data_IF_858598177831
#
_entry.id   IF_858598177831
#
_cell.length_a   1.000
_cell.length_b   1.000
_cell.length_c   1.000
_cell.angle_alpha   90.00
_cell.angle_beta   90.00
_cell.angle_gamma   90.00
#
_symmetry.space_group_name_H-M   'P 1'
#
loop_
_entity.id
_entity.type
_entity.pdbx_description
1 polymer ?
#
# COMPACT_ATOMS: atom_id res chain seq x y z
N UNK A 1 0.92 -10.50 15.58
CA UNK A 1 0.99 -10.75 14.38
C UNK A 1 2.59 -11.77 14.02
N UNK A 2 2.75 -12.80 13.87
CA UNK A 2 3.50 -14.18 13.67
C UNK A 2 4.46 -13.73 12.95
N UNK A 3 6.02 -13.21 12.62
CA UNK A 3 6.78 -13.16 11.95
C UNK A 3 7.37 -14.54 11.02
N UNK A 4 6.19 -15.32 10.80
CA UNK A 4 6.53 -16.12 9.92
C UNK A 4 7.51 -16.18 8.70
N UNK A 5 8.43 -16.07 8.41
CA UNK A 5 9.26 -15.78 7.86
C UNK A 5 8.68 -17.28 6.41
N UNK A 6 8.42 -16.38 5.40
CA UNK A 6 8.47 -17.20 4.60
C UNK A 6 8.99 -18.12 3.66
N UNK A 7 8.92 -19.43 3.33
CA UNK A 7 9.58 -21.02 2.99
C UNK A 7 10.76 -20.02 2.02
N UNK A 8 10.22 -19.20 0.75
CA UNK A 8 10.70 -19.04 -0.15
C UNK A 8 12.10 -17.80 0.29
N UNK A 9 11.68 -17.20 1.14
CA UNK A 9 12.74 -16.13 1.66
C UNK A 9 13.82 -17.04 2.87
N UNK A 10 13.39 -17.80 2.91
CA UNK A 10 14.27 -18.53 4.50
C UNK A 10 15.66 -18.62 4.16
N UNK A 11 16.27 -18.83 2.55
CA UNK A 11 17.84 -19.01 2.52
C UNK A 11 18.06 -17.96 1.57
N UNK A 12 19.06 -18.00 0.88
CA UNK A 12 19.37 -17.06 -0.49
C UNK A 12 18.86 -17.55 -1.47
N UNK A 13 19.56 -18.93 -1.24
CA UNK A 13 18.84 -19.38 -1.99
C UNK A 13 17.89 -20.10 -2.49
N UNK A 14 16.71 -20.24 -1.64
CA UNK A 14 15.52 -20.36 -1.43
C UNK A 14 15.06 -18.86 -2.25
N UNK A 15 15.34 -18.06 -2.06
CA UNK A 15 15.05 -16.71 -2.62
C UNK A 15 15.53 -16.76 -4.46
N UNK A 16 16.64 -17.48 -4.38
CA UNK A 16 16.72 -17.78 -6.39
C UNK A 16 15.66 -18.88 -6.56
N UNK A 17 15.70 -19.75 -6.14
CA UNK A 17 14.46 -21.11 -6.76
C UNK A 17 13.24 -20.14 -6.23
N UNK A 18 13.01 -19.71 -5.82
CA UNK A 18 11.55 -19.08 -5.60
C UNK A 18 11.40 -18.21 -6.59
N UNK A 19 12.27 -17.10 -7.11
CA UNK A 19 12.16 -15.78 -8.04
C UNK A 19 12.23 -16.82 -9.64
N UNK A 20 13.47 -17.99 -9.40
CA UNK A 20 13.11 -18.94 -10.80
C UNK A 20 12.01 -19.83 -11.10
N UNK A 21 11.29 -19.92 -10.42
CA UNK A 21 9.89 -20.31 -10.44
C UNK A 21 8.43 -19.35 -10.61
N UNK A 22 9.08 -18.20 -10.69
CA UNK A 22 8.14 -16.84 -11.29
C UNK A 22 8.96 -17.21 -12.83
N UNK A 23 10.13 -17.11 -13.11
CA UNK A 23 10.51 -17.12 -14.48
C UNK A 23 11.92 -15.80 -14.33
N UNK A 24 11.77 -15.33 -12.74
CA UNK A 24 13.38 -14.63 -13.09
C UNK A 24 14.46 -15.41 -12.41
N UNK A 25 15.42 -14.90 -13.51
CA UNK A 25 16.52 -15.47 -13.59
C UNK A 25 17.56 -14.19 -12.12
N UNK A 26 17.37 -14.24 -11.01
CA UNK A 26 18.15 -13.69 -10.19
C UNK A 26 20.00 -14.16 -9.73
N UNK A 27 20.99 -12.88 -9.81
CA UNK A 27 22.29 -13.59 -9.54
C UNK A 27 21.44 -13.42 -7.94
N UNK A 28 23.17 -14.08 -7.09
CA UNK A 28 22.90 -13.89 -6.01
C UNK A 28 22.79 -12.70 -4.97
N UNK A 29 23.64 -11.82 -5.64
CA UNK A 29 23.36 -10.20 -5.04
C UNK A 29 22.04 -9.72 -4.95
N UNK A 30 21.48 -10.06 -5.98
CA UNK A 30 19.81 -9.70 -6.18
C UNK A 30 18.95 -10.73 -4.62
N UNK A 31 18.98 -12.39 -5.27
CA UNK A 31 18.41 -12.94 -3.85
C UNK A 31 18.97 -12.56 -2.29
N UNK A 32 20.26 -11.88 -2.50
CA UNK A 32 21.04 -11.17 -0.93
C UNK A 32 20.02 -10.13 -0.89
N UNK A 33 19.86 -9.35 -1.51
CA UNK A 33 19.05 -7.98 -1.48
C UNK A 33 18.03 -8.37 -0.79
N UNK A 34 16.96 -9.10 -1.74
CA UNK A 34 15.48 -9.02 -1.27
C UNK A 34 15.39 -10.23 0.33
N UNK A 35 16.53 -11.13 0.25
CA UNK A 35 16.70 -12.05 1.51
C UNK A 35 16.64 -11.25 2.69
N UNK A 36 17.95 -10.00 2.48
CA UNK A 36 18.59 -8.87 3.77
C UNK A 36 16.57 -7.75 3.99
N UNK A 37 16.36 -7.72 2.99
CA UNK A 37 14.76 -6.75 2.65
C UNK A 37 13.88 -6.78 3.88
N UNK A 38 13.58 -8.54 3.47
CA UNK A 38 12.99 -8.99 4.23
C UNK A 38 12.77 -8.75 6.03
N UNK A 39 14.24 -9.73 6.22
CA UNK A 39 14.28 -9.83 7.61
C UNK A 39 15.42 -8.81 8.55
N UNK A 40 15.36 -7.78 7.60
CA UNK A 40 15.59 -6.27 8.59
C UNK A 40 14.54 -5.41 8.20
N UNK A 41 13.37 -6.12 7.59
CA UNK A 41 12.17 -5.15 7.29
C UNK A 41 12.55 -3.55 7.04
N UNK A 42 13.15 -3.47 5.74
CA UNK A 42 14.24 -2.20 5.37
C UNK A 42 13.65 -2.65 3.59
N UNK A 43 13.66 -0.99 3.09
CA UNK A 43 13.14 -1.20 1.50
C UNK A 43 14.49 -1.67 0.74
N UNK A 44 14.26 -1.76 -0.38
CA UNK A 44 15.03 -1.87 -1.36
C UNK A 44 15.16 -0.82 -2.84
N UNK A 45 16.16 -0.28 -3.08
CA UNK A 45 16.37 0.67 -3.98
C UNK A 45 16.96 -0.08 -5.33
N UNK A 46 16.28 -0.09 -6.52
CA UNK A 46 16.86 -1.00 -7.59
C UNK A 46 16.74 -0.19 -8.73
N UNK A 47 18.28 0.65 -9.63
CA UNK A 47 18.92 0.97 -9.89
C UNK A 47 19.04 0.12 -11.25
N UNK A 48 19.81 0.83 -12.10
CA UNK A 48 20.47 0.67 -13.41
C UNK A 48 19.52 0.62 -14.75
N UNK A 49 20.38 0.36 -16.05
CA UNK A 49 19.67 0.85 -16.86
C UNK A 49 18.41 0.25 -17.22
N UNK A 50 17.29 0.60 -18.22
CA UNK A 50 16.19 0.52 -18.66
C UNK A 50 16.53 -0.74 -19.50
N UNK A 51 15.25 -2.29 -19.38
CA UNK A 51 15.13 -3.28 -19.54
C UNK A 51 15.96 -4.49 -18.72
N UNK A 52 16.54 -4.17 -18.05
CA UNK A 52 17.19 -5.25 -16.96
C UNK A 52 16.07 -5.96 -16.32
N UNK A 53 15.06 -5.82 -16.08
CA UNK A 53 14.10 -6.83 -15.19
C UNK A 53 14.05 -5.73 -13.75
N UNK A 54 14.11 -5.00 -13.52
CA UNK A 54 13.91 -3.92 -12.21
C UNK A 54 12.20 -4.22 -12.40
N UNK A 55 11.71 -4.07 -12.95
CA UNK A 55 9.81 -4.05 -12.27
C UNK A 55 9.54 -5.38 -12.63
N UNK A 56 9.94 -6.55 -13.72
CA UNK A 56 10.19 -7.63 -13.57
C UNK A 56 10.53 -8.51 -11.92
N UNK A 57 11.57 -8.05 -11.65
CA UNK A 57 11.69 -8.38 -10.06
C UNK A 57 10.90 -8.49 -9.16
N UNK A 58 10.21 -6.79 -9.22
CA UNK A 58 8.74 -6.96 -8.60
C UNK A 58 7.67 -7.64 -7.88
N UNK A 59 7.41 -7.98 -9.16
CA UNK A 59 6.39 -9.09 -10.29
C UNK A 59 6.69 -10.07 -9.90
N UNK A 60 7.37 -11.13 -10.11
CA UNK A 60 8.34 -12.33 -10.18
C UNK A 60 8.26 -12.44 -8.65
N UNK A 61 8.76 -11.31 -7.73
CA UNK A 61 8.60 -11.69 -5.56
C UNK A 61 7.51 -11.39 -5.58
N UNK A 62 6.50 -10.66 -5.82
CA UNK A 62 5.22 -11.09 -5.53
C UNK A 62 4.35 -12.32 -5.93
N UNK A 63 4.29 -12.64 -7.66
CA UNK A 63 3.68 -14.17 -7.53
C UNK A 63 4.21 -15.35 -6.87
N UNK A 64 5.68 -15.17 -6.72
CA UNK A 64 6.10 -16.37 -6.14
C UNK A 64 5.84 -16.67 -4.65
N UNK A 65 6.18 -15.23 -4.14
CA UNK A 65 5.29 -15.36 -1.97
C UNK A 65 4.26 -15.51 -2.67
N UNK A 66 3.48 -15.56 -3.11
CA UNK A 66 1.67 -15.03 -2.81
C UNK A 66 1.12 -13.92 -2.30
N UNK A 67 2.35 -12.70 -2.68
CA UNK A 67 2.37 -11.29 -2.14
C UNK A 67 0.81 -10.47 -3.07
N UNK A 68 0.63 -9.40 -1.99
CA UNK A 68 -0.46 -8.68 -3.06
C UNK A 68 0.59 -7.56 -3.96
N UNK A 69 0.89 -7.66 -5.26
CA UNK A 69 1.62 -6.45 -5.46
C UNK A 69 0.93 -4.98 -5.90
N UNK A 70 1.08 -4.04 -5.06
CA UNK A 70 0.76 -2.73 -5.26
C UNK A 70 1.39 -1.70 -5.85
N UNK A 71 1.20 -1.20 -6.95
CA UNK A 71 1.62 -0.94 -7.58
C UNK A 71 1.59 0.93 -8.08
N UNK A 72 2.18 1.45 -7.59
CA UNK A 72 2.33 3.21 -7.70
C UNK A 72 3.38 3.56 -8.66
N UNK A 73 2.86 4.20 -9.80
CA UNK A 73 3.47 4.82 -11.16
C UNK A 73 3.60 6.31 -10.67
N UNK A 74 5.28 6.54 -10.52
CA UNK A 74 4.88 8.08 -10.31
C UNK A 74 5.69 8.68 -11.48
N UNK A 75 4.66 10.04 -12.12
CA UNK A 75 4.86 10.68 -12.81
C UNK A 75 4.80 12.43 -12.13
N UNK A 76 5.23 12.55 -13.24
CA UNK A 76 5.30 14.32 -13.30
C UNK A 76 3.58 14.75 -12.62
N UNK A 77 3.69 15.53 -11.42
CA UNK A 77 2.04 15.90 -11.15
C UNK A 77 1.41 14.80 -10.32
N UNK A 78 1.87 14.09 -10.02
CA UNK A 78 1.62 13.28 -8.33
C UNK A 78 1.93 13.67 -7.44
N UNK A 79 1.21 13.89 -6.90
CA UNK A 79 0.87 14.60 -5.45
C UNK A 79 0.52 13.73 -4.43
N UNK A 80 0.34 14.23 -2.71
CA UNK A 80 0.13 13.41 -1.62
C UNK A 80 -1.69 13.49 -1.83
N UNK A 81 -2.14 13.82 -2.28
CA UNK A 81 -3.80 13.72 -2.54
C UNK A 81 -4.11 12.65 -3.05
N UNK A 82 -3.35 12.55 -4.11
CA UNK A 82 -3.48 11.61 -5.05
C UNK A 82 -3.05 10.19 -4.84
N UNK A 83 -1.68 10.60 -4.53
CA UNK A 83 -0.85 8.90 -3.97
C UNK A 83 -1.53 8.51 -2.88
N UNK A 84 -2.34 9.85 -1.20
CA UNK A 84 -2.32 8.40 -0.29
C UNK A 84 -4.17 8.83 0.21
N UNK A 85 -4.94 8.64 -1.35
CA UNK A 85 -5.91 9.20 -1.47
C UNK A 85 -6.64 10.62 -0.40
N UNK A 86 -7.07 11.66 -0.59
CA UNK A 86 -7.57 12.55 0.46
C UNK A 86 -9.04 12.22 0.64
N UNK A 87 -8.90 12.16 1.92
CA UNK A 87 -10.49 11.64 2.52
C UNK A 87 -11.39 12.63 2.51
N UNK A 88 -12.51 12.28 1.94
CA UNK A 88 -13.89 13.14 1.62
C UNK A 88 -13.94 14.22 2.36
N UNK A 89 -13.06 15.49 2.70
CA UNK A 89 -13.02 16.26 4.00
C UNK A 89 -14.23 16.92 3.41
N UNK A 90 -14.76 17.69 2.28
CA UNK A 90 -16.06 18.00 1.86
C UNK A 90 -17.23 17.30 1.77
N UNK A 91 -17.00 15.97 1.99
CA UNK A 91 -18.28 15.13 2.39
C UNK A 91 -18.66 15.73 3.60
N UNK A 92 -17.49 15.34 4.54
CA UNK A 92 -17.62 15.90 6.39
C UNK A 92 -18.10 16.94 6.64
N UNK A 93 -17.78 18.01 6.16
CA UNK A 93 -17.84 19.47 6.47
C UNK A 93 -19.49 19.40 5.73
N UNK A 94 -19.71 18.82 4.60
CA UNK A 94 -21.30 19.17 4.51
C UNK A 94 -22.42 18.29 5.27
N UNK A 95 -22.05 17.11 5.97
CA UNK A 95 -22.82 16.14 6.75
C UNK A 95 -22.62 17.13 8.09
N UNK A 96 -21.62 17.60 8.71
CA UNK A 96 -21.66 18.60 9.94
C UNK A 96 -22.95 19.81 9.49
N UNK A 97 -22.57 20.49 8.18
CA UNK A 97 -23.52 21.71 8.52
C UNK A 97 -24.80 21.12 8.19
N UNK A 98 -25.70 20.00 7.64
CA UNK A 98 -26.74 19.34 7.57
C UNK A 98 -27.30 18.72 8.68
N UNK A 99 -26.14 18.12 9.91
CA UNK A 99 -26.36 17.91 11.37
C UNK A 99 -26.90 18.95 11.75
N UNK A 100 -25.78 20.48 11.78
CA UNK A 100 -26.21 21.41 12.86
C UNK A 100 -27.55 22.14 12.08
N UNK A 101 -28.20 21.95 11.24
CA UNK A 101 -29.16 22.68 10.23
C UNK A 101 -30.27 22.18 11.27
N UNK A 102 -30.54 20.20 10.95
CA UNK A 102 -31.56 19.18 11.44
C UNK A 102 -31.73 19.61 13.46
N UNK A 103 -30.51 19.57 13.65
CA UNK A 103 -30.36 19.94 15.06
C UNK A 103 -31.45 21.21 15.65
N UNK A 104 -30.79 22.17 14.63
CA UNK A 104 -31.58 23.53 15.26
C UNK A 104 -33.35 23.95 14.90
N UNK A 105 -33.45 22.79 13.49
CA UNK A 105 -34.49 22.53 13.55
C UNK A 105 -35.71 21.33 14.81
N UNK A 106 -35.10 20.58 15.18
CA UNK A 106 -35.42 19.96 16.13
C UNK A 106 -35.95 20.97 18.07
N UNK A 107 -34.55 21.42 18.06
CA UNK A 107 -34.67 22.32 19.01
C UNK A 107 -35.79 23.66 18.98
N UNK A 108 -36.04 24.12 17.62
CA UNK A 108 -37.04 24.94 17.66
C UNK A 108 -38.31 24.53 17.99
N UNK A 109 -38.61 23.29 17.60
CA UNK A 109 -39.72 22.72 17.57
C UNK A 109 -40.07 22.01 18.95
N UNK A 110 -39.44 21.99 19.91
CA UNK A 110 -39.16 21.19 21.21
C UNK A 110 -39.89 22.39 22.16
N UNK A 111 -38.89 23.67 21.96
CA UNK A 111 -39.47 25.21 22.44
C UNK A 111 -40.44 25.53 22.26
N UNK A 112 -41.34 25.87 21.17
CA UNK A 112 -42.52 25.58 21.02
C UNK A 112 -44.10 24.91 21.24
N UNK A 113 -43.30 23.74 21.89
CA UNK A 113 -44.34 22.60 22.35
C UNK A 113 -44.39 23.56 23.89
N UNK A 114 -43.61 23.35 24.64
CA UNK A 114 -43.63 24.42 26.17
C UNK A 114 -44.33 25.45 26.51
N UNK A 115 -44.88 25.84 25.17
CA UNK A 115 -45.67 27.37 25.02
C UNK A 115 -47.45 27.46 24.82
N UNK A 116 -47.89 25.85 24.38
CA UNK A 116 -49.24 25.96 24.38
C UNK A 116 -50.08 24.77 25.47
#
# INVERSE_FOLDING_TARGET
MTSDTPAGLASIDAVTATLASAGYIATREISTAIYLAHHLRKPVLIEGPAGVGKTELAVSAAKSLGFALLRLQCYEGLDDSRALYEWKYGKQLLYTQILKAKIGHVVSQAANLEES
#
